data_IF_650423666345
#
_entry.id   IF_650423666345
#
_cell.length_a   1.000
_cell.length_b   1.000
_cell.length_c   1.000
_cell.angle_alpha   90.00
_cell.angle_beta   90.00
_cell.angle_gamma   90.00
#
_symmetry.space_group_name_H-M   'P 1'
#
loop_
_entity.id
_entity.type
_entity.pdbx_description
1 polymer ?
#
# COMPACT_ATOMS: atom_id res chain seq x y z
N UNK A 1 6.58 9.25 10.50
CA UNK A 1 6.21 9.83 8.93
C UNK A 1 4.81 9.89 8.69
N UNK A 2 4.37 10.52 8.16
CA UNK A 2 2.81 10.74 7.82
C UNK A 2 3.13 10.47 6.33
N UNK A 3 2.41 9.09 5.65
CA UNK A 3 2.27 9.02 4.75
C UNK A 3 0.90 9.27 3.92
N UNK A 4 -0.41 8.46 4.68
CA UNK A 4 -1.60 8.92 4.52
C UNK A 4 -2.19 9.92 5.68
N UNK A 5 -2.60 11.02 3.91
CA UNK A 5 -3.46 12.56 5.52
C UNK A 5 -4.83 11.99 5.37
N UNK A 6 -5.57 12.20 6.06
CA UNK A 6 -6.86 12.21 6.35
C UNK A 6 -7.59 13.44 6.50
N UNK A 7 -8.26 14.05 5.64
CA UNK A 7 -9.31 15.15 6.59
C UNK A 7 -10.50 15.45 6.01
N UNK A 8 -11.07 15.60 6.70
CA UNK A 8 -13.21 15.78 6.89
C UNK A 8 -13.39 17.05 5.76
N UNK A 9 -11.93 17.86 4.92
CA UNK A 9 -11.97 18.91 3.85
C UNK A 9 -11.40 18.14 2.55
N UNK A 10 -10.65 17.16 2.73
CA UNK A 10 -9.59 17.28 1.48
C UNK A 10 -10.28 15.78 1.51
N UNK A 11 -10.11 15.17 1.94
CA UNK A 11 -10.85 14.09 1.59
C UNK A 11 -9.57 12.70 2.25
N UNK A 12 -8.82 11.82 1.18
CA UNK A 12 -7.26 10.85 1.65
C UNK A 12 -6.73 11.13 0.81
N UNK A 13 -5.64 11.66 0.95
CA UNK A 13 -4.07 12.16 0.71
C UNK A 13 -2.85 11.21 0.24
N UNK A 14 -2.03 11.08 -0.16
CA UNK A 14 -1.15 9.93 -0.13
C UNK A 14 0.20 10.94 -0.79
N UNK A 15 1.27 10.55 0.57
CA UNK A 15 2.69 11.53 0.13
C UNK A 15 3.81 10.89 -0.67
N UNK A 16 3.82 11.16 -2.11
CA UNK A 16 5.52 10.81 -2.83
C UNK A 16 6.24 11.62 -1.81
N UNK A 17 7.47 11.13 -1.60
CA UNK A 17 8.30 11.33 -1.01
C UNK A 17 9.67 10.95 -1.88
N UNK A 18 10.47 12.40 -2.30
CA UNK A 18 11.54 12.08 -2.67
C UNK A 18 12.82 11.89 -1.73
N UNK A 19 13.83 10.80 -1.68
CA UNK A 19 14.93 10.64 -0.66
C UNK A 19 15.89 10.73 -1.63
N UNK A 20 16.77 11.65 -0.77
CA UNK A 20 18.78 11.68 -1.45
C UNK A 20 19.12 11.47 -0.46
N UNK A 21 20.86 11.42 -0.72
CA UNK A 21 21.63 10.75 0.43
C UNK A 21 23.14 11.74 0.20
N UNK A 22 23.91 12.81 0.63
CA UNK A 22 24.74 13.18 0.18
C UNK A 22 26.11 12.35 0.05
N UNK A 23 26.61 12.82 -0.99
CA UNK A 23 27.66 11.67 -1.83
C UNK A 23 27.22 10.27 -2.44
N UNK A 24 25.67 10.42 -3.08
CA UNK A 24 25.13 9.01 -3.79
C UNK A 24 24.02 9.90 -4.81
N UNK A 25 24.35 9.72 -6.30
CA UNK A 25 23.55 10.20 -7.17
C UNK A 25 22.60 9.15 -7.26
N UNK A 26 22.08 8.21 -6.95
CA UNK A 26 20.98 7.47 -6.37
C UNK A 26 20.16 7.88 -5.90
N UNK A 27 18.68 8.05 -6.13
CA UNK A 27 17.55 8.67 -5.31
C UNK A 27 15.95 7.72 -5.44
N UNK A 28 15.89 7.98 -4.30
CA UNK A 28 14.21 6.88 -4.20
C UNK A 28 13.12 8.04 -4.18
N UNK A 29 11.99 7.39 -4.69
CA UNK A 29 11.16 7.84 -4.90
C UNK A 29 9.92 7.14 -4.38
N UNK A 30 8.95 7.09 -3.11
CA UNK A 30 8.31 6.54 -2.28
C UNK A 30 6.87 6.36 -2.81
N UNK A 31 6.39 6.04 -2.91
CA UNK A 31 4.73 6.06 -3.39
C UNK A 31 3.84 4.96 -2.46
N UNK A 32 3.10 5.63 -1.45
CA UNK A 32 2.29 4.85 -0.29
C UNK A 32 1.00 4.93 -1.39
N UNK A 33 0.98 3.20 -1.48
CA UNK A 33 -0.23 3.55 -2.49
C UNK A 33 -1.25 2.55 -1.50
N UNK A 34 -2.62 2.81 -1.87
CA UNK A 34 -4.06 2.71 -1.22
C UNK A 34 -4.64 1.96 -2.57
N UNK A 35 -5.14 0.68 -1.72
CA UNK A 35 -5.66 -0.10 -3.04
C UNK A 35 -7.09 -0.20 -3.43
N UNK A 36 -7.67 1.37 -2.74
CA UNK A 36 -9.11 1.50 -2.94
C UNK A 36 -8.67 3.60 -3.23
N UNK A 37 -9.46 3.83 -3.77
CA UNK A 37 -9.22 5.01 -4.85
C UNK A 37 -9.78 5.88 -5.90
N UNK A 38 -9.60 6.78 -6.14
CA UNK A 38 -10.32 7.72 -7.50
C UNK A 38 -9.59 6.86 -8.54
N UNK A 39 -9.75 7.09 -9.87
CA UNK A 39 -9.07 6.32 -11.17
C UNK A 39 -7.99 7.61 -11.14
N UNK A 40 -8.31 8.58 -11.12
CA UNK A 40 -7.45 9.96 -11.48
C UNK A 40 -5.92 9.85 -10.29
N UNK A 41 -5.82 9.14 -8.99
CA UNK A 41 -4.88 9.26 -8.31
C UNK A 41 -3.97 7.81 -8.84
N UNK A 42 -4.68 6.80 -9.57
CA UNK A 42 -3.61 5.96 -10.24
C UNK A 42 -3.00 6.28 -11.59
N UNK A 43 -3.66 7.16 -12.40
CA UNK A 43 -3.69 7.61 -13.43
C UNK A 43 -2.63 8.40 -13.11
N UNK A 44 -2.23 9.36 -12.20
CA UNK A 44 -1.34 9.89 -12.22
C UNK A 44 0.22 9.73 -11.49
N UNK A 45 -0.06 8.70 -10.93
CA UNK A 45 0.89 7.37 -10.41
C UNK A 45 1.45 7.03 -11.14
N UNK A 46 0.87 6.20 -12.30
CA UNK A 46 1.62 6.12 -13.52
C UNK A 46 2.24 6.39 -14.12
N UNK A 47 1.32 7.78 -14.37
CA UNK A 47 1.89 8.91 -15.34
C UNK A 47 3.89 9.82 -14.89
N UNK A 48 3.48 9.32 -13.28
CA UNK A 48 4.77 9.67 -12.56
C UNK A 48 6.16 8.52 -13.04
N UNK A 49 5.51 7.72 -13.00
CA UNK A 49 6.22 6.10 -13.08
C UNK A 49 7.12 6.56 -14.17
N UNK A 50 6.46 6.45 -15.25
CA UNK A 50 7.36 6.75 -16.57
C UNK A 50 8.58 7.38 -16.47
N UNK A 51 8.99 8.46 -15.43
CA UNK A 51 10.13 9.25 -15.09
C UNK A 51 11.18 8.14 -14.62
N UNK A 52 10.81 7.14 -14.37
CA UNK A 52 11.82 6.41 -13.17
C UNK A 52 12.80 5.51 -14.03
N UNK A 53 14.27 4.95 -13.54
CA UNK A 53 14.76 3.89 -13.90
C UNK A 53 14.51 2.83 -13.57
N UNK A 54 14.28 2.38 -12.75
CA UNK A 54 13.42 1.27 -11.90
C UNK A 54 12.62 1.24 -10.56
N UNK A 55 11.76 0.10 -11.11
CA UNK A 55 10.71 0.29 -9.76
C UNK A 55 10.90 -1.08 -9.13
N UNK A 56 10.21 -0.71 -8.05
CA UNK A 56 10.57 -2.06 -6.45
C UNK A 56 9.12 -1.74 -6.41
N UNK A 57 8.43 -2.83 -7.26
CA UNK A 57 6.84 -3.05 -7.00
C UNK A 57 6.43 -3.98 -5.88
N UNK A 58 4.76 -3.96 -5.51
CA UNK A 58 4.86 -4.98 -4.55
C UNK A 58 4.47 -5.77 -5.44
N UNK A 59 4.37 -7.21 -5.21
CA UNK A 59 3.47 -8.58 -5.88
C UNK A 59 2.28 -9.05 -5.75
N UNK A 60 1.73 -9.22 -6.97
CA UNK A 60 0.33 -9.84 -6.68
C UNK A 60 0.81 -11.50 -6.10
N UNK A 61 1.17 -11.89 -5.00
CA UNK A 61 1.33 -12.82 -4.80
C UNK A 61 0.72 -13.82 -5.00
N UNK A 62 0.01 -14.63 -5.77
CA UNK A 62 -0.74 -15.39 -6.27
C UNK A 62 -1.19 -16.48 -5.01
N UNK A 63 -1.42 -16.15 -4.37
CA UNK A 63 -1.61 -17.07 -2.71
C UNK A 63 -3.25 -16.74 -2.73
N UNK A 64 -3.76 -17.73 -2.18
CA UNK A 64 -4.96 -17.47 -1.43
C UNK A 64 -5.56 -16.26 -0.91
N UNK A 65 -4.59 -15.67 0.37
CA UNK A 65 -4.87 -14.80 0.95
C UNK A 65 -4.75 -13.52 0.35
N UNK A 66 -3.72 -13.13 -0.60
CA UNK A 66 -3.68 -12.40 -1.17
C UNK A 66 -4.50 -11.83 -2.22
N UNK A 67 -5.29 -13.03 -3.01
CA UNK A 67 -6.38 -13.42 -3.70
C UNK A 67 -7.79 -12.98 -3.08
N UNK A 68 -7.54 -13.41 -1.68
CA UNK A 68 -8.75 -12.94 -0.96
C UNK A 68 -9.11 -11.65 -0.52
N UNK A 69 -7.87 -10.76 -0.35
CA UNK A 69 -7.50 -9.31 0.06
C UNK A 69 -7.95 -8.51 -1.64
N UNK A 70 -7.12 -8.80 -2.32
CA UNK A 70 -7.59 -8.68 -3.61
C UNK A 70 -9.18 -8.79 -4.26
N UNK A 71 -9.88 -9.90 -3.86
CA UNK A 71 -11.18 -9.85 -4.13
C UNK A 71 -12.04 -9.37 -3.22
N UNK A 72 -11.94 -8.92 -2.20
CA UNK A 72 -12.42 -8.38 -1.11
C UNK A 72 -12.32 -6.92 -1.85
N UNK A 73 -11.73 -6.44 -2.25
CA UNK A 73 -11.51 -5.61 -3.21
C UNK A 73 -12.37 -4.63 -4.12
N UNK A 74 -11.79 -6.06 -5.20
CA UNK A 74 -12.97 -6.22 -6.20
C UNK A 74 -14.62 -6.29 -6.07
N UNK A 75 -14.85 -6.99 -4.70
CA UNK A 75 -16.14 -6.41 -4.23
C UNK A 75 -16.99 -5.06 -3.81
N UNK A 76 -15.46 -4.29 -3.46
CA UNK A 76 -15.79 -3.02 -3.07
C UNK A 76 -15.99 -2.28 -4.10
N UNK A 77 -15.73 -2.42 -5.27
CA UNK A 77 -15.24 -1.68 -6.56
C UNK A 77 -16.88 -2.18 -7.43
N UNK A 78 -17.21 -0.92 -7.62
CA UNK A 78 -18.84 -0.49 -8.53
C UNK A 78 -19.66 -0.52 -7.48
N UNK A 79 -19.15 -0.16 -6.31
CA UNK A 79 -20.26 0.09 -5.13
C UNK A 79 -20.88 1.96 -5.52
N UNK A 80 -21.52 2.18 -6.02
CA UNK A 80 -22.09 3.36 -6.43
C UNK A 80 -21.84 4.65 -5.21
N UNK A 81 -21.85 3.83 -3.57
CA UNK A 81 -21.68 4.68 -2.70
C UNK A 81 -20.43 5.56 -2.26
N UNK A 82 -19.24 3.93 -2.76
CA UNK A 82 -17.76 4.70 -2.97
C UNK A 82 -17.43 5.48 -4.18
N UNK A 83 -17.99 4.95 -5.54
CA UNK A 83 -17.24 5.29 -6.29
C UNK A 83 -15.98 5.25 -6.72
N UNK A 84 -15.27 4.48 -5.94
CA UNK A 84 -13.68 3.84 -5.94
C UNK A 84 -13.42 2.82 -6.41
N UNK A 85 -12.17 2.75 -7.39
CA UNK A 85 -11.85 1.85 -8.34
C UNK A 85 -10.33 0.94 -7.34
N UNK A 86 -10.57 0.17 -7.88
CA UNK A 86 -9.25 -0.96 -7.24
C UNK A 86 -7.75 -0.25 -8.28
N UNK A 87 -6.88 -0.01 -7.25
CA UNK A 87 -5.66 0.06 -7.51
C UNK A 87 -5.08 -0.88 -9.11
N UNK A 88 -4.78 -0.36 -10.31
CA UNK A 88 -4.89 -1.18 -11.63
C UNK A 88 -4.03 -0.18 -12.53
N UNK A 89 -2.35 -0.71 -11.96
CA UNK A 89 -1.56 0.24 -12.88
C UNK A 89 -0.96 -1.00 -13.14
N UNK A 90 -0.67 -0.67 -14.62
CA UNK A 90 0.00 -2.24 -15.74
C UNK A 90 1.58 -2.03 -16.21
N UNK A 91 2.15 -2.13 -15.08
CA UNK A 91 3.39 -2.07 -15.11
C UNK A 91 4.10 -2.12 -16.48
N UNK A 92 3.55 -3.13 -17.22
CA UNK A 92 4.31 -3.37 -18.45
C UNK A 92 4.06 -2.27 -19.40
N UNK A 93 3.20 -1.47 -19.25
CA UNK A 93 3.07 -0.49 -20.23
C UNK A 93 3.79 1.00 -19.74
N UNK A 94 3.84 0.87 -18.58
CA UNK A 94 4.92 1.87 -17.71
C UNK A 94 6.36 2.08 -18.74
N UNK A 95 6.80 0.62 -18.80
CA UNK A 95 8.25 0.98 -20.50
C UNK A 95 9.47 0.48 -19.20
N UNK A 96 9.46 0.95 -17.86
CA UNK A 96 10.35 0.65 -16.66
C UNK A 96 10.37 -0.66 -16.68
N UNK A 97 12.22 -1.21 -15.89
CA UNK A 97 12.40 -2.01 -15.54
C UNK A 97 11.94 -2.10 -13.99
N UNK A 98 11.07 -3.44 -13.68
CA UNK A 98 10.73 -3.50 -12.02
C UNK A 98 11.61 -4.71 -11.79
N UNK A 99 11.68 -4.43 -10.51
CA UNK A 99 11.99 -6.04 -9.65
C UNK A 99 10.39 -5.61 -8.96
N UNK A 100 10.50 -7.48 -7.99
CA UNK A 100 9.48 -7.68 -7.32
C UNK A 100 9.71 -8.59 -6.16
N UNK A 101 10.03 -7.85 -5.09
CA UNK A 101 11.02 -8.78 -4.05
C UNK A 101 9.85 -8.94 -3.06
N UNK A 102 8.84 -9.70 -3.57
CA UNK A 102 7.55 -10.00 -2.97
C UNK A 102 8.07 -11.82 -2.62
N UNK A 103 7.20 -12.36 -1.80
CA UNK A 103 6.75 -13.63 -1.49
C UNK A 103 6.49 -14.36 -2.50
N UNK A 104 7.34 -15.65 -3.09
CA UNK A 104 6.81 -16.47 -4.19
C UNK A 104 5.42 -17.15 -3.63
N UNK A 105 4.98 -17.27 -4.74
CA UNK A 105 3.58 -18.28 -4.49
C UNK A 105 3.62 -19.54 -3.40
N UNK A 106 4.63 -20.26 -3.57
CA UNK A 106 5.24 -21.07 -2.40
C UNK A 106 5.76 -21.07 -1.24
N UNK A 107 6.41 -19.69 -1.00
CA UNK A 107 6.66 -19.05 0.09
C UNK A 107 5.63 -18.66 1.08
N UNK A 108 4.35 -18.00 0.29
CA UNK A 108 2.97 -17.83 0.80
C UNK A 108 2.26 -18.90 1.01
N UNK A 109 1.87 -19.80 0.18
CA UNK A 109 1.61 -21.10 0.65
C UNK A 109 2.25 -21.63 2.20
N UNK A 110 3.48 -21.94 1.85
CA UNK A 110 4.11 -22.57 3.21
C UNK A 110 3.52 -21.60 4.29
N UNK A 111 3.73 -20.69 4.37
CA UNK A 111 3.53 -19.48 5.44
C UNK A 111 1.98 -19.69 5.63
N UNK A 112 1.04 -19.69 4.93
CA UNK A 112 -0.47 -20.04 5.30
C UNK A 112 -0.71 -21.12 5.99
N UNK A 113 0.19 -22.54 5.67
CA UNK A 113 0.18 -23.79 6.62
C UNK A 113 0.76 -23.33 7.53
N UNK A 114 1.37 -22.83 7.88
CA UNK A 114 2.05 -22.43 9.60
C UNK A 114 0.49 -22.38 10.46
N UNK A 115 -0.34 -21.15 9.77
CA UNK A 115 -1.31 -20.28 9.91
C UNK A 115 -2.48 -21.87 10.79
N UNK A 116 -2.34 -21.49 11.99
CA UNK A 116 -3.24 -22.64 12.67
C UNK A 116 -5.09 -22.86 11.88
N UNK A 117 -5.66 -23.94 12.04
CA UNK A 117 -6.70 -24.29 11.23
C UNK A 117 -7.95 -23.54 11.28
N UNK A 118 -7.75 -23.02 12.73
CA UNK A 118 -8.97 -22.25 13.95
C UNK A 118 -8.94 -20.87 12.78
N UNK A 119 -7.26 -20.31 12.67
CA UNK A 119 -7.57 -19.04 12.83
C UNK A 119 -7.76 -18.79 10.90
N UNK A 120 -7.07 -19.88 9.95
CA UNK A 120 -7.69 -19.46 8.96
C UNK A 120 -9.20 -19.44 8.29
N UNK A 121 -10.07 -20.68 9.67
CA UNK A 121 -11.65 -20.58 8.82
C UNK A 121 -11.86 -19.44 9.60
N UNK A 122 -11.51 -18.55 10.53
CA UNK A 122 -11.93 -17.41 11.05
C UNK A 122 -11.61 -16.10 10.02
N UNK A 123 -10.62 -16.30 9.38
CA UNK A 123 -10.02 -15.36 7.82
C UNK A 123 -11.12 -15.26 7.44
N UNK A 124 -11.56 -16.68 6.89
CA UNK A 124 -12.64 -17.07 5.43
C UNK A 124 -13.74 -16.33 6.20
N UNK A 125 -14.03 -16.26 7.51
CA UNK A 125 -15.81 -15.78 7.88
C UNK A 125 -15.51 -14.26 7.56
N UNK A 126 -14.52 -14.00 8.47
CA UNK A 126 -14.36 -12.82 8.14
C UNK A 126 -14.74 -11.26 7.64
N UNK A 127 -13.46 -12.08 6.54
CA UNK A 127 -13.62 -11.21 5.35
C UNK A 127 -15.08 -10.91 4.55
N UNK A 128 -15.51 -11.98 4.20
CA UNK A 128 -17.19 -12.00 3.55
C UNK A 128 -17.53 -11.11 4.29
N UNK A 129 -18.07 -10.89 6.05
CA UNK A 129 -18.39 -10.37 6.72
C UNK A 129 -18.20 -8.83 6.55
N UNK A 130 -16.96 -8.67 6.33
CA UNK A 130 -16.78 -7.29 6.17
C UNK A 130 -17.05 -6.71 4.72
N UNK A 131 -16.40 -7.29 3.86
CA UNK A 131 -16.97 -6.65 2.39
C UNK A 131 -18.38 -6.88 2.35
N UNK A 132 -19.35 -7.59 2.90
CA UNK A 132 -21.04 -7.30 2.67
C UNK A 132 -21.07 -6.30 3.86
N UNK A 133 -20.83 -5.69 4.70
CA UNK A 133 -20.83 -4.58 5.76
C UNK A 133 -20.43 -3.37 4.90
N UNK A 134 -19.02 -3.55 4.49
CA UNK A 134 -18.53 -2.39 3.61
C UNK A 134 -19.47 -1.90 2.44
N UNK A 135 -20.38 -3.13 2.05
CA UNK A 135 -20.98 -2.91 0.27
C UNK A 135 -22.03 -2.33 1.04
N UNK A 136 -22.79 -2.73 2.14
CA UNK A 136 -24.09 -2.68 2.67
C UNK A 136 -24.18 -0.93 3.34
N UNK A 137 -23.48 -0.28 3.90
CA UNK A 137 -23.31 0.66 4.41
C UNK A 137 -21.87 1.53 4.47
N UNK A 138 -20.65 1.14 4.05
CA UNK A 138 -19.23 1.57 3.65
C UNK A 138 -19.20 3.39 2.89
N UNK A 139 -19.14 3.85 3.40
CA UNK A 139 -19.06 5.32 2.80
C UNK A 139 -17.83 5.86 2.59
N UNK A 140 -17.36 7.08 1.81
CA UNK A 140 -15.84 7.84 1.64
C UNK A 140 -15.37 8.07 3.12
N UNK A 141 -16.23 8.14 4.25
CA UNK A 141 -16.32 8.88 5.20
C UNK A 141 -15.57 7.55 6.06
N UNK A 142 -16.32 6.36 6.16
CA UNK A 142 -15.93 5.56 6.77
C UNK A 142 -14.61 4.63 6.61
N UNK A 143 -14.50 4.94 5.26
CA UNK A 143 -13.24 4.19 4.87
C UNK A 143 -11.66 4.98 4.94
N UNK A 144 -12.17 6.36 4.86
CA UNK A 144 -11.03 7.79 5.18
C UNK A 144 -11.13 7.23 6.89
N UNK A 145 -11.79 7.09 7.55
CA UNK A 145 -11.95 6.67 9.35
C UNK A 145 -10.68 5.26 9.33
N UNK A 146 -10.72 4.23 8.65
CA UNK A 146 -10.11 2.88 8.71
C UNK A 146 -8.57 3.38 8.18
N UNK A 147 -8.35 4.33 6.96
CA UNK A 147 -6.87 4.29 6.97
C UNK A 147 -6.27 5.14 7.78
N UNK A 148 -7.26 6.48 7.95
CA UNK A 148 -6.77 7.38 9.46
C UNK A 148 -6.10 6.32 10.68
N UNK A 149 -6.82 5.13 10.84
CA UNK A 149 -6.51 4.29 12.49
C UNK A 149 -5.44 3.63 11.58
N UNK A 150 -5.06 2.61 10.69
CA UNK A 150 -4.16 1.84 10.17
C UNK A 150 -2.79 3.12 10.21
N UNK A 151 -2.93 4.34 9.09
CA UNK A 151 -2.03 4.88 9.21
C UNK A 151 -1.00 5.06 10.58
N UNK A 152 -1.99 5.30 12.01
CA UNK A 152 -1.60 5.91 13.44
C UNK A 152 -1.02 4.69 14.08
N UNK A 153 -1.15 3.65 13.85
CA UNK A 153 -0.76 2.06 14.29
C UNK A 153 -1.65 1.94 15.06
N UNK A 154 -2.83 2.49 15.51
CA UNK A 154 -4.21 2.10 16.29
C UNK A 154 -4.78 1.09 16.10
N UNK A 155 -3.93 -0.15 16.44
CA UNK A 155 -4.70 -1.22 15.82
C UNK A 155 -6.55 -1.58 16.45
N UNK A 156 -7.57 -1.25 15.80
CA UNK A 156 -9.10 -1.36 16.20
C UNK A 156 -8.66 -2.52 17.31
N UNK A 157 -9.04 -2.73 18.24
CA UNK A 157 -9.95 -3.56 19.23
C UNK A 157 -10.21 -4.78 18.72
N UNK A 158 -10.94 -4.31 17.65
CA UNK A 158 -12.11 -5.62 17.07
C UNK A 158 -11.24 -6.09 15.93
N UNK A 159 -9.99 -5.31 15.05
CA UNK A 159 -8.75 -6.17 14.74
C UNK A 159 -7.94 -6.88 15.36
N UNK A 160 -7.84 -6.14 17.11
CA UNK A 160 -6.54 -7.17 17.81
C UNK A 160 -7.11 -8.88 17.72
N UNK A 161 -7.63 -8.96 17.53
CA UNK A 161 -8.42 -10.84 17.09
C UNK A 161 -7.82 -11.17 15.66
N UNK A 162 -6.75 -10.28 14.68
CA UNK A 162 -6.04 -11.05 13.50
C UNK A 162 -5.26 -11.64 13.71
N UNK A 163 -4.83 -13.07 13.62
CA UNK A 163 -3.77 -13.85 13.61
C UNK A 163 -2.28 -13.29 13.28
N UNK A 164 -2.22 -13.14 14.87
CA UNK A 164 -0.24 -12.94 14.52
C UNK A 164 0.28 -13.46 13.42
N UNK A 165 0.03 -14.78 13.03
CA UNK A 165 0.86 -15.65 11.92
C UNK A 165 0.31 -15.15 10.89
N UNK A 166 -0.78 -14.60 10.87
CA UNK A 166 -1.01 -13.70 9.57
C UNK A 166 -0.34 -12.26 9.24
N UNK A 167 -0.39 -11.46 10.12
CA UNK A 167 0.29 -10.21 10.20
C UNK A 167 1.46 -10.49 10.08
N UNK A 168 2.06 -11.34 10.62
CA UNK A 168 3.52 -11.63 10.37
C UNK A 168 4.09 -12.39 8.69
N UNK A 169 2.92 -12.98 8.20
CA UNK A 169 3.30 -13.08 6.81
C UNK A 169 3.10 -12.22 6.08
N UNK A 170 2.14 -11.59 6.05
CA UNK A 170 1.33 -10.62 5.22
C UNK A 170 2.12 -9.11 5.36
N UNK A 171 2.60 -9.15 6.78
CA UNK A 171 3.51 -7.27 6.62
C UNK A 171 5.07 -7.67 6.48
N UNK A 172 5.52 -8.40 7.64
CA UNK A 172 6.87 -8.40 8.39
C UNK A 172 7.51 -9.11 7.68
N UNK A 173 7.10 -10.44 6.75
CA UNK A 173 8.04 -11.16 5.86
C UNK A 173 8.15 -10.65 4.41
N UNK A 174 6.82 -9.55 4.26
CA UNK A 174 7.48 -9.00 3.04
C UNK A 174 7.95 -7.51 3.22
N UNK A 175 8.01 -6.97 4.31
CA UNK A 175 8.85 -5.85 4.79
C UNK A 175 10.44 -6.33 5.07
N UNK A 176 10.91 -7.40 4.98
CA UNK A 176 12.10 -8.03 5.44
C UNK A 176 12.69 -8.32 3.68
N UNK A 177 11.37 -8.55 2.60
CA UNK A 177 12.28 -8.52 1.47
C UNK A 177 12.49 -7.61 0.76
N UNK A 178 11.70 -6.73 1.31
CA UNK A 178 11.45 -5.34 0.36
C UNK A 178 12.70 -4.78 0.69
N UNK A 179 12.97 -4.31 2.35
CA UNK A 179 13.75 -3.97 2.59
C UNK A 179 15.52 -4.85 1.95
N UNK A 180 15.50 -6.02 2.30
CA UNK A 180 16.41 -6.44 1.31
C UNK A 180 16.85 -5.77 0.14
N UNK A 181 16.15 -6.09 -1.28
CA UNK A 181 16.00 -5.19 -2.19
C UNK A 181 16.74 -3.70 -2.21
N UNK A 182 16.22 -2.98 -1.43
CA UNK A 182 16.50 -1.29 -1.17
C UNK A 182 18.07 -1.56 -0.34
N UNK A 183 18.54 -2.36 0.42
CA UNK A 183 19.64 -2.32 0.68
C UNK A 183 20.79 -3.34 -0.22
N UNK A 184 20.32 -4.27 -1.34
CA UNK A 184 20.81 -4.50 -2.44
C UNK A 184 20.83 -3.52 -3.86
N UNK A 185 20.29 -2.96 -4.36
CA UNK A 185 19.97 -1.66 -5.03
C UNK A 185 20.96 -0.56 -4.54
N UNK A 186 21.21 -0.17 -3.20
CA UNK A 186 22.16 0.58 -2.70
C UNK A 186 23.14 -0.05 -2.90
N UNK A 187 23.93 -0.79 -2.24
CA UNK A 187 25.06 -1.62 -2.76
C UNK A 187 25.94 -1.35 -4.05
N UNK A 188 24.67 -1.58 -4.82
CA UNK A 188 25.34 -2.13 -6.57
C UNK A 188 25.29 -0.75 -7.10
N UNK A 189 24.53 0.11 -6.46
CA UNK A 189 23.93 1.10 -7.88
C UNK A 189 24.17 2.74 -6.96
N UNK A 190 24.43 2.81 -6.11
CA UNK A 190 24.39 3.92 -5.15
C UNK A 190 25.06 5.40 -6.03
N UNK A 191 26.69 4.77 -6.81
CA UNK A 191 27.02 5.85 -7.72
C UNK A 191 26.44 6.57 -8.91
N UNK A 192 25.32 5.31 -9.25
CA UNK A 192 24.78 5.82 -10.41
C UNK A 192 23.82 6.82 -10.12
N UNK A 193 23.55 7.56 -11.36
CA UNK A 193 22.46 8.45 -11.67
C UNK A 193 21.14 7.97 -11.76
N UNK A 194 20.50 7.21 -10.87
CA UNK A 194 18.74 6.66 -11.34
C UNK A 194 17.98 6.94 -10.20
N UNK A 195 16.60 7.01 -10.76
CA UNK A 195 15.96 7.72 -10.35
C UNK A 195 15.10 6.11 -9.70
N UNK A 196 14.74 5.58 -8.53
CA UNK A 196 14.31 4.18 -8.52
C UNK A 196 12.61 4.62 -7.24
N UNK A 197 11.90 4.28 -7.93
CA UNK A 197 10.50 4.29 -7.73
C UNK A 197 10.33 2.94 -6.77
N UNK A 198 9.75 3.42 -5.37
CA UNK A 198 9.31 2.06 -4.46
C UNK A 198 7.42 2.49 -4.38
N UNK A 199 6.72 1.38 -4.79
CA UNK A 199 5.62 0.98 -5.27
C UNK A 199 5.15 -0.10 -4.53
N UNK A 200 4.32 0.08 -2.76
CA UNK A 200 4.06 -0.95 -2.58
C UNK A 200 2.68 0.17 -1.77
N UNK A 201 1.63 -0.69 -0.61
CA UNK A 201 0.89 -0.54 0.25
C UNK A 201 1.38 0.07 1.00
N UNK A 202 0.94 1.45 1.59
CA UNK A 202 1.07 2.55 2.30
C UNK A 202 1.63 2.03 3.87
N UNK A 203 1.34 0.36 4.37
CA UNK A 203 1.29 -0.13 5.44
C UNK A 203 3.12 -0.64 5.74
N UNK A 204 3.64 -0.79 4.58
CA UNK A 204 5.05 -1.26 4.25
C UNK A 204 6.06 0.13 4.34
N UNK A 205 6.08 1.01 4.35
CA UNK A 205 6.32 2.41 4.48
C UNK A 205 7.36 2.84 4.84
N UNK A 206 6.34 2.40 6.23
CA UNK A 206 7.59 2.52 7.87
C UNK A 206 8.64 1.53 7.64
N UNK A 207 9.13 0.05 6.98
CA UNK A 207 10.32 -0.84 6.91
C UNK A 207 10.73 0.35 5.37
N UNK A 208 10.20 0.54 5.14
CA UNK A 208 10.78 1.17 3.64
C UNK A 208 12.27 2.63 4.21
N UNK A 209 10.92 3.47 4.77
CA UNK A 209 11.81 4.84 5.23
C UNK A 209 12.66 4.43 6.36
N UNK A 210 12.34 3.81 7.28
CA UNK A 210 13.58 2.73 7.78
C UNK A 210 14.66 2.89 7.69
N UNK A 211 14.63 1.96 6.47
CA UNK A 211 15.65 1.09 5.81
C UNK A 211 16.53 2.15 4.77
N UNK A 212 16.44 3.27 4.30
CA UNK A 212 16.36 4.74 3.84
C UNK A 212 17.27 5.27 4.87
N UNK A 213 16.70 5.47 5.78
CA UNK A 213 17.68 6.34 6.98
C UNK A 213 18.49 5.67 7.41
N UNK A 214 18.83 4.29 7.56
CA UNK A 214 20.00 3.86 7.70
C UNK A 214 20.86 3.35 6.98
N UNK A 215 20.65 3.87 5.66
CA UNK A 215 21.24 3.81 4.59
C UNK A 215 22.10 5.46 4.70
N UNK A 216 21.48 6.36 4.89
CA UNK A 216 21.86 7.67 4.62
C UNK A 216 20.81 8.66 4.08
N UNK A 217 20.21 8.16 3.29
CA UNK A 217 19.12 9.04 2.77
C UNK A 217 17.97 9.57 3.60
N UNK A 218 17.79 10.70 3.39
CA UNK A 218 16.79 11.72 3.71
C UNK A 218 16.25 12.22 2.54
N UNK A 219 14.29 12.53 3.41
CA UNK A 219 13.35 12.83 2.56
C UNK A 219 14.21 14.55 2.19
N UNK A 220 13.80 14.81 1.43
CA UNK A 220 14.26 16.41 0.75
C UNK A 220 13.27 17.13 0.24
N UNK A 221 12.19 16.33 -0.53
CA UNK A 221 10.90 16.83 -1.12
C UNK A 221 9.58 15.56 -0.66
N UNK A 222 8.72 16.34 -0.80
CA UNK A 222 7.12 15.03 -0.40
C UNK A 222 6.03 16.53 -1.28
N UNK A 223 5.56 15.41 -2.36
CA UNK A 223 4.26 15.71 -3.01
C UNK A 223 2.72 15.23 -2.52
N UNK A 224 1.84 15.58 -2.42
CA UNK A 224 0.47 14.91 -1.89
C UNK A 224 -0.49 15.03 -2.63
N UNK A 225 -0.71 13.52 -3.19
CA UNK A 225 -1.70 13.14 -4.43
C UNK A 225 -3.09 12.66 -3.47
N UNK A 226 -4.17 13.14 -4.20
CA UNK A 226 -5.41 12.93 -3.68
C UNK A 226 -5.69 11.70 -3.98
N UNK A 227 -6.05 10.93 -3.01
CA UNK A 227 -6.55 9.32 -3.74
C UNK A 227 -8.14 9.13 -3.18
N UNK A 228 -8.56 9.87 -3.04
CA UNK A 228 -10.19 10.60 -3.25
C UNK A 228 -10.87 11.45 -1.98
N UNK A 229 -11.80 12.09 -2.60
CA UNK A 229 -12.61 13.27 -2.07
C UNK A 229 -13.29 12.77 -1.21
N UNK A 230 -13.92 13.16 0.27
CA UNK A 230 -15.15 13.06 1.07
C UNK A 230 -16.03 14.17 0.60
N UNK A 231 -17.35 13.44 0.29
CA UNK A 231 -18.16 14.42 0.01
C UNK A 231 -18.37 15.37 1.40
N UNK A 232 -19.10 17.02 1.09
CA UNK A 232 -19.27 17.52 2.05
C UNK A 232 -20.15 16.95 3.55
N UNK A 233 -20.66 17.12 4.56
CA UNK A 233 -21.78 16.84 5.62
C UNK A 233 -23.04 17.04 4.34
N UNK A 234 -24.17 16.48 3.91
CA UNK A 234 -25.25 17.19 3.41
C UNK A 234 -25.62 17.57 4.56
N UNK A 235 -25.96 19.25 4.47
CA UNK A 235 -26.38 19.98 5.15
C UNK A 235 -28.04 19.92 5.22
N UNK A 236 -28.37 18.82 6.80
CA UNK A 236 -29.68 19.12 6.37
C UNK A 236 -30.66 20.77 6.91
N UNK A 237 -30.98 21.41 5.57
CA UNK A 237 -31.65 22.54 5.21
C UNK A 237 -32.68 21.98 4.16
N UNK A 238 -33.73 21.05 4.30
CA UNK A 238 -34.92 21.72 4.19
C UNK A 238 -35.95 20.76 5.06
#
# INVERSE_FOLDING_TARGET
>A
MQFIEVTELCGVRSAVITFRRAGSALRFVVYPMVHLGEPGFYAEVEQRLHSHDLLVVEGVAHSPAGRALSAAYRHLEGSSRLALVVQRIDLHTVGVPFINPDLTAEAVKDGWRRISLFQRALVRLLVPVYVIQMRLFGTRRVLARHLAVEEQGDVDPALNDFPDAFDELMLHSRDRLLVSAIHAIHQERCMEQILVGVIYGAEHMHAVVDALWRLGYRPCDAEWLTVFDIDPPVSLND
#
